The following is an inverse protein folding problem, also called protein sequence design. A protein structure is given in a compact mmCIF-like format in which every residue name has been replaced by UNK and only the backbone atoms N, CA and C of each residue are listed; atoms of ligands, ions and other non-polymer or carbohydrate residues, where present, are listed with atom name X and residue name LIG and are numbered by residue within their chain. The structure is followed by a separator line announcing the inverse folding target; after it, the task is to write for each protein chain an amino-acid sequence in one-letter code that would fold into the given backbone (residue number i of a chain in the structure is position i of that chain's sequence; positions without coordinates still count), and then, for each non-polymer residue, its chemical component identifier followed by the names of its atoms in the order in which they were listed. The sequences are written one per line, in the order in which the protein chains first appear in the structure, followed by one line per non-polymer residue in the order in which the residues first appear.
data_IF_470576670742
#
_entry.id   IF_470576670742
#
_cell.length_a   1.000
_cell.length_b   1.000
_cell.length_c   1.000
_cell.angle_alpha   90.00
_cell.angle_beta   90.00
_cell.angle_gamma   90.00
#
_symmetry.space_group_name_H-M   'P 1'
#
loop_
_entity.id
_entity.type
_entity.pdbx_description
1 polymer ?
#
# COMPACT_ATOMS: atom_id res chain seq x y z
N UNK A 1 13.29 -8.69 16.05
CA UNK A 1 12.72 -7.54 16.10
C UNK A 1 12.20 -7.12 14.52
N UNK A 2 11.27 -7.48 13.50
CA UNK A 2 10.56 -7.99 12.57
C UNK A 2 10.64 -6.31 11.56
N UNK A 3 11.66 -5.87 11.12
CA UNK A 3 11.80 -5.19 9.94
C UNK A 3 11.30 -6.00 8.23
N UNK A 4 9.69 -6.03 8.48
CA UNK A 4 9.15 -5.56 7.06
C UNK A 4 9.89 -4.99 5.84
N UNK A 5 10.82 -5.17 5.22
CA UNK A 5 11.91 -4.46 4.21
C UNK A 5 10.96 -4.60 3.27
N UNK A 6 10.34 -3.09 3.37
CA UNK A 6 9.57 -2.84 2.10
C UNK A 6 10.80 -2.71 0.42
N UNK A 7 10.14 -3.15 -0.61
CA UNK A 7 10.86 -3.37 -1.46
C UNK A 7 10.55 -1.78 -2.48
N UNK A 8 9.17 -1.27 -2.27
CA UNK A 8 9.15 -0.56 -2.90
C UNK A 8 8.61 0.98 -1.80
N UNK A 9 8.74 2.19 -1.95
CA UNK A 9 7.85 2.95 -0.81
C UNK A 9 6.84 3.93 -1.68
N UNK A 10 5.70 4.35 -1.73
CA UNK A 10 4.58 5.15 -2.27
C UNK A 10 3.99 6.20 -1.87
N UNK A 11 4.42 7.10 -1.66
CA UNK A 11 3.87 8.09 -0.84
C UNK A 11 2.37 8.73 -1.87
N UNK A 12 1.59 8.59 -1.12
CA UNK A 12 0.18 9.32 -1.20
C UNK A 12 -0.57 10.33 -0.56
N UNK A 13 -0.03 10.80 0.38
CA UNK A 13 -0.08 11.90 1.34
C UNK A 13 -0.60 12.98 -0.07
N UNK A 14 -1.68 13.27 0.45
CA UNK A 14 -2.58 14.47 0.14
C UNK A 14 -2.94 14.29 -1.72
N UNK A 15 -3.06 12.77 -2.04
CA UNK A 15 -3.67 11.89 -3.46
C UNK A 15 -5.04 11.55 -2.99
N UNK A 16 -5.86 12.58 -3.59
CA UNK A 16 -7.30 11.97 -3.68
C UNK A 16 -8.01 10.91 -5.05
N UNK A 17 -8.35 10.05 -4.43
CA UNK A 17 -8.82 8.58 -4.94
C UNK A 17 -8.81 9.54 -6.57
N UNK A 18 -8.88 8.39 -7.53
CA UNK A 18 -8.39 7.02 -7.82
C UNK A 18 -6.82 7.09 -8.36
N UNK A 19 -6.28 8.05 -7.93
CA UNK A 19 -4.92 7.79 -8.30
C UNK A 19 -3.76 7.02 -7.42
N UNK A 20 -4.08 6.59 -5.87
CA UNK A 20 -2.85 5.69 -5.12
C UNK A 20 -3.24 4.57 -5.37
N UNK A 21 -4.43 3.18 -5.63
CA UNK A 21 -4.10 2.39 -6.28
C UNK A 21 -4.08 2.29 -8.05
N UNK A 22 -3.90 3.28 -8.58
CA UNK A 22 -3.59 3.06 -9.84
C UNK A 22 -1.97 2.98 -9.88
N UNK A 23 -1.43 3.80 -9.19
CA UNK A 23 -0.13 3.47 -8.93
C UNK A 23 0.64 2.48 -8.34
N UNK A 24 -0.02 2.11 -6.97
CA UNK A 24 0.44 1.23 -6.45
C UNK A 24 -0.04 -0.64 -7.29
N UNK A 25 -1.18 -0.34 -8.46
CA UNK A 25 -1.05 -1.13 -9.30
C UNK A 25 0.13 -1.58 -10.07
N UNK A 26 0.53 -0.28 -10.84
CA UNK A 26 1.61 -0.50 -11.41
C UNK A 26 2.85 -0.45 -11.16
N UNK A 27 3.21 -0.31 -9.58
CA UNK A 27 4.18 -0.67 -9.05
C UNK A 27 4.15 -1.86 -8.55
N UNK A 28 2.84 -2.54 -7.91
CA UNK A 28 3.09 -4.02 -7.88
C UNK A 28 2.98 -4.98 -9.24
N UNK A 29 2.33 -4.56 -10.58
CA UNK A 29 2.48 -5.15 -11.60
C UNK A 29 3.85 -5.58 -12.06
N UNK A 30 4.71 -4.18 -11.94
CA UNK A 30 6.12 -4.25 -12.01
C UNK A 30 6.71 -5.10 -11.05
N UNK A 31 6.17 -5.48 -10.39
CA UNK A 31 6.83 -6.02 -9.00
C UNK A 31 6.97 -7.79 -8.80
N UNK A 32 7.77 -8.25 -8.36
CA UNK A 32 7.66 -10.06 -8.29
C UNK A 32 7.19 -10.57 -6.95
N UNK A 33 6.28 -11.35 -6.97
CA UNK A 33 6.07 -12.42 -6.36
C UNK A 33 6.67 -12.36 -4.65
N UNK A 34 6.16 -11.81 -3.54
CA UNK A 34 6.88 -11.91 -2.49
C UNK A 34 7.84 -11.04 -2.40
N UNK A 35 7.59 -9.48 -3.19
CA UNK A 35 7.99 -8.41 -2.62
C UNK A 35 6.79 -7.29 -1.66
N UNK A 36 7.35 -6.66 -1.28
CA UNK A 36 6.35 -5.68 -0.47
C UNK A 36 6.50 -4.06 -0.48
N UNK A 37 5.20 -3.36 -0.70
CA UNK A 37 4.93 -2.04 -1.27
C UNK A 37 4.82 -1.29 0.16
N UNK A 38 5.39 -0.57 0.42
CA UNK A 38 4.89 0.54 1.86
C UNK A 38 4.37 1.29 1.21
N UNK A 39 3.07 1.58 1.63
CA UNK A 39 2.35 2.98 1.01
C UNK A 39 2.40 4.12 2.44
N UNK A 40 2.14 5.24 2.43
CA UNK A 40 2.47 6.26 3.19
C UNK A 40 0.69 6.78 2.20
N UNK A 41 0.10 7.48 3.28
CA UNK A 41 -1.29 7.94 3.31
C UNK A 41 -1.91 9.11 4.30
N UNK A 42 -2.07 10.19 4.14
CA UNK A 42 -2.53 11.00 5.35
C UNK A 42 -4.30 10.61 5.45
N UNK A 43 -4.97 10.07 4.60
CA UNK A 43 -5.95 10.34 4.45
C UNK A 43 -7.06 8.89 4.71
N UNK A 44 -7.79 8.96 5.81
CA UNK A 44 -8.77 7.66 5.94
C UNK A 44 -9.22 6.89 4.69
N UNK A 45 -9.46 7.54 3.99
CA UNK A 45 -10.35 6.72 2.61
C UNK A 45 -9.15 5.46 1.79
N UNK A 46 -7.89 6.30 2.25
CA UNK A 46 -6.64 5.01 1.39
C UNK A 46 -6.68 3.96 2.08
N UNK A 47 -7.36 3.54 3.61
CA UNK A 47 -7.31 2.16 3.80
C UNK A 47 -8.33 1.45 2.86
N UNK A 48 -9.75 2.23 2.74
CA UNK A 48 -10.53 1.24 1.87
C UNK A 48 -10.41 0.89 0.89
N UNK A 49 -9.90 1.74 -0.08
CA UNK A 49 -9.53 2.02 -1.08
C UNK A 49 -8.47 0.72 -1.45
N UNK A 50 -7.41 0.46 -0.35
CA UNK A 50 -6.66 -0.54 -0.06
C UNK A 50 -7.08 -1.73 -0.27
N UNK A 51 -8.03 -2.08 0.71
CA UNK A 51 -8.76 -3.20 1.20
C UNK A 51 -9.76 -3.63 -0.06
N UNK A 52 -10.45 -2.71 -0.64
CA UNK A 52 -11.09 -3.23 -1.91
C UNK A 52 -9.75 -3.00 -3.09
N UNK A 53 -8.73 -2.88 -3.02
CA UNK A 53 -7.91 -3.30 -4.09
C UNK A 53 -7.07 -4.73 -4.05
N UNK A 54 -6.40 -4.90 -2.63
CA UNK A 54 -6.03 -6.36 -2.39
C UNK A 54 -6.66 -7.11 -2.48
N UNK A 55 -8.18 -7.18 -2.16
CA UNK A 55 -9.17 -8.11 -2.59
C UNK A 55 -9.49 -8.33 -4.30
N UNK A 56 -9.47 -7.01 -4.69
CA UNK A 56 -9.42 -7.10 -6.14
C UNK A 56 -8.17 -7.61 -7.15
N UNK A 57 -7.16 -7.57 -6.68
CA UNK A 57 -5.66 -8.09 -6.89
C UNK A 57 -5.20 -9.26 -6.16
N UNK A 58 -5.94 -9.60 -5.00
CA UNK A 58 -5.39 -10.83 -4.31
C UNK A 58 -4.14 -10.65 -3.51
N UNK A 59 -3.71 -9.78 -4.09
CA UNK A 59 -2.67 -8.80 -3.07
C UNK A 59 -2.77 -8.86 -1.35
N UNK A 60 -1.77 -8.95 -0.07
CA UNK A 60 -2.08 -9.33 1.02
C UNK A 60 -1.87 -8.20 1.34
N UNK A 61 -2.36 -7.14 2.40
CA UNK A 61 -1.75 -6.33 3.37
C UNK A 61 -1.27 -6.66 4.36
N UNK A 62 0.36 -7.13 4.78
CA UNK A 62 0.65 -7.61 5.53
C UNK A 62 1.67 -6.71 7.02
N UNK A 63 1.04 -5.48 6.97
CA UNK A 63 1.17 -4.76 8.16
C UNK A 63 0.52 -3.42 7.53
N UNK A 64 -0.42 -2.77 8.70
CA UNK A 64 -0.57 -1.13 8.63
C UNK A 64 -0.45 -0.41 10.41
N UNK A 65 0.12 0.83 9.81
CA UNK A 65 0.38 1.56 10.92
C UNK A 65 0.06 3.03 11.12
N UNK A 66 -0.50 3.62 11.86
CA UNK A 66 -1.22 4.74 12.26
C UNK A 66 -0.10 5.25 12.96
N UNK A 67 0.33 6.84 12.75
CA UNK A 67 0.82 7.51 13.42
C UNK A 67 0.93 8.95 12.97
N UNK A 68 0.21 9.70 13.90
CA UNK A 68 0.27 11.21 13.81
C UNK A 68 -0.48 11.89 12.53
N UNK A 69 -1.46 10.97 11.94
CA UNK A 69 -2.09 11.22 10.48
C UNK A 69 -1.80 10.87 9.95
N UNK A 70 -0.57 10.41 9.64
CA UNK A 70 -0.20 9.12 8.34
C UNK A 70 -0.42 8.04 8.54
N UNK A 71 -1.02 7.25 7.62
CA UNK A 71 -1.16 5.65 7.88
C UNK A 71 -0.25 5.11 6.93
N UNK A 72 0.55 4.54 7.63
CA UNK A 72 1.70 3.37 6.38
C UNK A 72 0.96 2.00 6.13
N UNK A 73 0.88 1.71 4.75
CA UNK A 73 0.23 0.35 4.93
C UNK A 73 1.42 -0.38 4.07
N UNK A 74 1.61 -1.68 4.10
CA UNK A 74 2.26 -2.56 4.07
C UNK A 74 2.03 -4.00 2.68
N UNK A 75 1.98 -3.70 1.78
CA UNK A 75 1.26 -4.53 0.82
C UNK A 75 2.48 -6.01 0.47
N UNK A 76 2.20 -7.32 0.44
CA UNK A 76 3.13 -8.04 -0.25
C UNK A 76 2.58 -8.61 -1.47
N UNK A 77 2.85 -8.85 -3.02
CA UNK A 77 2.36 -9.22 -3.75
C UNK A 77 2.48 -10.95 -3.55
N UNK A 78 1.36 -11.57 -3.81
CA UNK A 78 1.56 -12.88 -4.08
C UNK A 78 1.53 -13.25 -5.00
#
# INVERSE_FOLDING_TARGET
MSEIQSNAELNCEGMNCPLPILKTKKTIDSMESGQVLKMTATDPGSVNDMDSWSKRTGNEVVSHSESGGVHTFMIMKK
#
